data_IF_820230433614
#
_entry.id   IF_820230433614
#
_cell.length_a   1.000
_cell.length_b   1.000
_cell.length_c   1.000
_cell.angle_alpha   90.00
_cell.angle_beta   90.00
_cell.angle_gamma   90.00
#
_symmetry.space_group_name_H-M   'P 1'
#
loop_
_entity.id
_entity.type
_entity.pdbx_description
1 polymer ?
#
# COMPACT_ATOMS: atom_id res chain seq x y z
N UNK A 1 -9.13 -5.63 -18.10
CA UNK A 1 -9.16 -6.53 -16.72
C UNK A 1 -9.87 -5.57 -15.93
N UNK A 2 -9.88 -6.33 -14.24
CA UNK A 2 -10.53 -6.10 -13.79
C UNK A 2 -9.80 -5.65 -12.62
N UNK A 3 -10.51 -4.60 -11.47
CA UNK A 3 -9.87 -3.98 -10.57
C UNK A 3 -9.82 -5.04 -9.46
N UNK A 4 -8.72 -4.86 -8.61
CA UNK A 4 -9.06 -6.17 -7.00
C UNK A 4 -10.16 -5.62 -6.17
N UNK A 5 -10.88 -4.74 -6.25
CA UNK A 5 -11.72 -4.03 -5.63
C UNK A 5 -13.25 -5.31 -5.99
N UNK A 6 -13.28 -5.34 -7.72
CA UNK A 6 -13.74 -5.86 -7.82
C UNK A 6 -13.94 -7.62 -7.83
N UNK A 7 -12.88 -8.15 -7.80
CA UNK A 7 -12.51 -9.33 -7.70
C UNK A 7 -12.68 -9.73 -5.88
N UNK A 8 -12.50 -9.01 -5.25
CA UNK A 8 -12.41 -9.50 -4.22
C UNK A 8 -13.94 -9.27 -2.97
N UNK A 9 -15.28 -9.14 -4.18
CA UNK A 9 -16.45 -8.76 -3.79
C UNK A 9 -16.68 -10.82 -3.50
N UNK A 10 -16.10 -11.71 -4.80
CA UNK A 10 -16.35 -12.62 -4.78
C UNK A 10 -15.61 -13.81 -4.46
N UNK A 11 -14.36 -13.25 -3.85
CA UNK A 11 -13.49 -13.96 -3.71
C UNK A 11 -11.75 -13.58 -3.13
N UNK A 12 -11.45 -14.19 -1.95
CA UNK A 12 -10.31 -13.86 -1.41
C UNK A 12 -8.97 -14.44 -2.23
N UNK A 13 -7.70 -14.05 -1.78
CA UNK A 13 -6.71 -14.32 -2.48
C UNK A 13 -6.05 -15.15 -2.07
N UNK A 14 -5.05 -16.64 -2.46
CA UNK A 14 -3.93 -17.40 -1.63
C UNK A 14 -2.64 -16.05 -1.38
N UNK A 15 -1.96 -16.59 -0.41
CA UNK A 15 -1.00 -15.90 0.05
C UNK A 15 0.43 -16.12 -1.37
N UNK A 16 -0.06 -17.38 -2.27
CA UNK A 16 1.00 -16.95 -3.44
C UNK A 16 1.08 -16.09 -4.52
N UNK A 17 -0.69 -16.12 -4.75
CA UNK A 17 -1.22 -15.07 -5.28
C UNK A 17 -1.26 -13.68 -4.83
N UNK A 18 -1.04 -12.88 -3.71
CA UNK A 18 -0.97 -11.98 -2.75
C UNK A 18 0.27 -11.89 -3.12
N UNK A 19 1.40 -12.77 -2.91
CA UNK A 19 2.83 -12.10 -3.04
C UNK A 19 3.32 -11.57 -4.49
N UNK A 20 2.65 -12.46 -5.53
CA UNK A 20 2.80 -12.16 -6.87
C UNK A 20 2.46 -10.72 -6.94
N UNK A 21 1.13 -10.52 -7.01
CA UNK A 21 0.62 -9.43 -7.37
C UNK A 21 1.16 -8.31 -6.68
N UNK A 22 1.61 -8.53 -5.11
CA UNK A 22 1.88 -7.33 -4.29
C UNK A 22 3.41 -6.87 -4.77
N UNK A 23 3.91 -7.89 -5.13
CA UNK A 23 5.61 -7.44 -6.08
C UNK A 23 4.98 -6.72 -7.04
N UNK A 24 4.54 -6.53 -7.64
CA UNK A 24 4.25 -6.21 -9.05
C UNK A 24 3.67 -4.65 -8.80
N UNK A 25 2.92 -4.53 -7.74
CA UNK A 25 2.62 -3.22 -7.08
C UNK A 25 3.85 -2.57 -6.80
N UNK A 26 4.75 -2.95 -5.91
CA UNK A 26 5.95 -2.83 -5.00
C UNK A 26 6.93 -2.00 -6.33
N UNK A 27 7.22 -2.72 -7.18
CA UNK A 27 7.70 -2.87 -8.35
C UNK A 27 7.73 -1.19 -8.90
N UNK A 28 5.88 -1.12 -9.47
CA UNK A 28 5.72 0.29 -10.12
C UNK A 28 6.15 1.49 -9.02
N UNK A 29 5.53 0.80 -7.50
CA UNK A 29 5.95 2.07 -6.13
C UNK A 29 7.21 2.45 -6.32
N UNK A 30 8.08 1.49 -6.79
CA UNK A 30 9.79 1.84 -6.92
C UNK A 30 9.79 2.74 -7.50
N UNK A 31 9.32 2.77 -8.89
CA UNK A 31 9.73 3.51 -9.82
C UNK A 31 9.49 5.04 -9.82
N UNK A 32 7.80 5.05 -9.13
CA UNK A 32 7.45 6.66 -8.73
C UNK A 32 8.12 6.55 -7.64
N UNK A 33 8.70 6.07 -6.69
CA UNK A 33 9.64 7.01 -5.22
C UNK A 33 10.73 7.22 -6.01
N UNK A 34 11.38 6.44 -6.90
CA UNK A 34 12.41 6.70 -7.42
C UNK A 34 12.44 8.44 -8.12
N UNK A 35 11.28 8.46 -8.58
CA UNK A 35 11.40 9.70 -9.57
C UNK A 35 10.73 11.04 -7.74
N UNK A 36 11.00 10.76 -6.78
CA UNK A 36 10.39 11.30 -6.10
C UNK A 36 9.11 12.12 -5.78
N UNK A 37 7.99 10.76 -5.93
CA UNK A 37 6.71 10.78 -5.71
C UNK A 37 6.40 10.22 -5.06
N UNK A 38 5.04 10.47 -4.30
CA UNK A 38 4.81 9.10 -3.36
C UNK A 38 2.75 9.00 -4.13
N UNK A 39 2.34 8.09 -3.95
CA UNK A 39 1.12 7.92 -4.35
C UNK A 39 0.04 8.19 -3.89
N UNK A 40 -0.07 7.85 -2.28
CA UNK A 40 -0.74 8.68 -1.29
C UNK A 40 -2.17 7.66 -1.57
N UNK A 41 -2.94 6.37 -2.60
CA UNK A 41 -4.20 6.16 -3.18
C UNK A 41 -3.75 4.25 -3.04
N UNK A 42 -2.98 3.82 -2.48
CA UNK A 42 -2.60 2.08 -2.90
C UNK A 42 -3.77 1.53 -2.25
N UNK A 43 -4.85 1.06 -3.27
CA UNK A 43 -5.95 0.76 -3.07
C UNK A 43 -6.49 -0.51 -3.77
N UNK A 44 -7.29 -1.46 -3.52
CA UNK A 44 -7.64 -2.10 -4.52
C UNK A 44 -8.28 -1.99 -5.75
N UNK A 45 -9.31 -0.74 -5.25
CA UNK A 45 -9.80 0.09 -6.70
C UNK A 45 -9.00 0.72 -7.51
N UNK A 46 -7.40 0.98 -7.32
CA UNK A 46 -6.51 1.59 -8.21
C UNK A 46 -5.45 0.38 -8.82
N UNK A 47 -5.79 -1.14 -8.85
CA UNK A 47 -4.63 -1.89 -9.16
C UNK A 47 -6.25 -2.68 -9.90
N UNK A 48 -5.81 -2.56 -11.01
CA UNK A 48 -6.28 -3.74 -12.47
C UNK A 48 -5.77 -4.83 -12.71
N UNK A 49 -5.58 -6.43 -12.56
CA UNK A 49 -5.55 -7.69 -12.89
C UNK A 49 -5.84 -7.97 -14.48
N UNK A 50 -4.76 -7.83 -15.43
CA UNK A 50 -5.11 -8.54 -16.84
C UNK A 50 -4.42 -9.70 -16.71
N UNK A 51 -4.51 -10.66 -16.83
CA UNK A 51 -3.77 -11.85 -16.46
C UNK A 51 -3.39 -12.10 -15.45
N UNK A 52 -2.13 -12.41 -15.56
CA UNK A 52 -0.82 -12.28 -14.52
C UNK A 52 -0.46 -10.77 -14.08
N UNK A 53 -0.80 -10.20 -14.88
CA UNK A 53 -0.35 -8.42 -14.49
C UNK A 53 -1.26 -8.03 -13.73
N UNK A 54 -0.20 -7.03 -12.79
CA UNK A 54 -0.99 -6.14 -11.70
C UNK A 54 -0.72 -4.50 -11.72
N UNK A 55 -1.67 -3.98 -12.31
CA UNK A 55 -1.31 -2.89 -12.44
C UNK A 55 -1.81 -1.68 -11.83
N UNK A 56 -0.70 -0.83 -11.60
CA UNK A 56 -1.41 0.54 -10.44
C UNK A 56 -1.92 1.80 -11.43
N UNK A 57 -2.82 2.19 -10.72
CA UNK A 57 -3.59 3.43 -11.77
C UNK A 57 -3.71 4.92 -10.77
N UNK A 58 -4.45 5.22 -11.28
CA UNK A 58 -4.90 6.58 -10.61
C UNK A 58 -4.38 7.52 -9.75
N UNK A 59 -3.44 8.12 -10.42
CA UNK A 59 -2.20 8.89 -9.69
C UNK A 59 -2.36 10.44 -9.47
N UNK A 60 -4.18 10.76 -8.95
CA UNK A 60 -4.50 11.83 -8.72
C UNK A 60 -4.17 12.28 -7.26
N UNK A 61 -3.65 11.71 -6.37
CA UNK A 61 -3.41 11.82 -5.08
C UNK A 61 -2.03 11.86 -5.21
N UNK A 62 -1.20 11.46 -5.76
CA UNK A 62 0.02 11.08 -6.07
C UNK A 62 0.67 12.84 -6.03
N UNK A 63 2.03 13.19 -5.30
CA UNK A 63 2.50 14.32 -4.84
C UNK A 63 4.04 13.85 -4.65
N UNK A 64 5.07 15.02 -5.55
CA UNK A 64 6.34 14.91 -5.52
C UNK A 64 6.72 15.15 -3.85
N UNK A 65 7.61 14.88 -3.15
CA UNK A 65 8.52 14.68 -1.57
C UNK A 65 9.21 15.59 -1.81
N UNK A 66 8.63 16.51 -0.54
CA UNK A 66 9.42 17.74 -0.14
C UNK A 66 10.02 17.73 0.89
N UNK A 67 11.51 17.69 1.67
CA UNK A 67 11.74 17.33 2.62
C UNK A 67 11.73 18.42 3.34
N UNK A 68 11.54 19.66 2.83
CA UNK A 68 11.60 20.89 3.43
C UNK A 68 9.85 21.08 4.18
N UNK A 69 9.16 20.76 3.53
CA UNK A 69 7.74 20.21 4.40
C UNK A 69 7.34 19.48 5.27
N UNK A 70 6.67 20.38 6.34
CA UNK A 70 6.74 19.74 7.63
C UNK A 70 5.10 19.00 7.68
N UNK A 71 4.38 19.33 7.24
CA UNK A 71 3.06 18.80 6.73
C UNK A 71 2.50 19.12 5.47
N UNK A 72 1.23 18.23 5.25
CA UNK A 72 0.81 18.45 3.85
C UNK A 72 -0.55 19.09 3.68
N UNK A 73 -0.85 20.31 3.33
CA UNK A 73 -1.89 21.04 3.63
C UNK A 73 -2.78 20.39 3.04
N UNK A 74 -3.45 19.06 2.42
CA UNK A 74 -4.88 18.77 2.25
C UNK A 74 -4.47 16.83 3.00
N UNK A 75 -5.85 16.79 3.26
CA UNK A 75 -6.27 15.00 3.54
C UNK A 75 -6.30 14.48 2.59
N UNK A 76 -5.40 13.53 2.10
CA UNK A 76 -6.09 12.83 0.76
C UNK A 76 -5.67 11.42 1.01
N UNK A 77 -6.33 10.45 -0.04
CA UNK A 77 -6.01 9.59 0.07
C UNK A 77 -7.46 8.83 0.91
N UNK A 78 -7.81 7.23 0.56
CA UNK A 78 -8.96 6.84 1.11
C UNK A 78 -8.81 6.58 2.23
N UNK A 79 -10.56 6.61 3.63
CA UNK A 79 -10.45 6.31 4.67
C UNK A 79 -10.09 4.72 4.78
N UNK A 80 -9.39 4.32 5.68
CA UNK A 80 -8.69 3.00 5.63
C UNK A 80 -7.63 2.43 5.43
N UNK A 81 -7.23 3.40 4.24
CA UNK A 81 -6.21 2.90 3.72
C UNK A 81 -4.95 3.67 3.96
N UNK A 82 -5.37 5.23 3.84
CA UNK A 82 -4.18 6.26 4.31
C UNK A 82 -3.51 6.24 5.51
N UNK A 83 -2.25 6.28 5.26
CA UNK A 83 -1.65 6.13 6.47
C UNK A 83 -2.09 7.83 7.41
N UNK A 84 -1.96 6.85 8.52
CA UNK A 84 -1.91 8.08 9.84
C UNK A 84 -1.91 9.61 9.08
N UNK A 85 -0.57 9.58 9.08
CA UNK A 85 0.00 11.02 8.58
C UNK A 85 -0.12 12.09 7.39
N UNK A 86 -1.10 11.03 6.90
CA UNK A 86 -2.04 11.91 5.89
C UNK A 86 -2.86 12.39 6.27
N UNK A 87 -3.44 12.18 7.32
CA UNK A 87 -4.40 13.35 7.94
C UNK A 87 -4.15 14.34 8.99
N UNK A 88 -2.75 14.83 8.29
CA UNK A 88 -2.39 16.32 8.48
C UNK A 88 -1.63 16.90 9.25
N UNK A 89 -0.74 16.14 10.43
CA UNK A 89 0.36 16.63 11.20
C UNK A 89 1.60 16.57 10.59
N UNK A 90 1.94 15.67 9.64
CA UNK A 90 3.33 15.31 9.37
C UNK A 90 3.28 14.70 7.64
N UNK A 91 4.66 15.29 7.45
CA UNK A 91 4.44 14.89 5.76
C UNK A 91 4.86 13.59 5.42
N UNK A 92 4.46 13.65 4.15
CA UNK A 92 4.19 12.28 3.68
C UNK A 92 5.43 11.90 3.06
N UNK A 93 5.78 10.58 2.87
CA UNK A 93 6.89 10.09 2.13
C UNK A 93 7.07 8.27 1.41
N UNK A 94 7.82 7.71 1.03
CA UNK A 94 7.83 6.88 0.53
C UNK A 94 6.84 5.35 1.53
N UNK A 95 7.36 6.14 2.84
CA UNK A 95 6.79 5.01 3.72
C UNK A 95 5.34 5.03 3.90
N UNK A 96 4.51 6.21 3.30
CA UNK A 96 2.84 6.37 3.51
C UNK A 96 2.47 5.30 2.34
N UNK A 97 3.02 5.01 1.26
CA UNK A 97 2.40 3.93 0.31
C UNK A 97 2.95 2.45 0.96
N UNK A 98 3.59 2.19 1.78
CA UNK A 98 4.11 0.98 2.34
C UNK A 98 3.11 0.92 3.88
N UNK A 99 2.41 1.55 4.07
CA UNK A 99 1.08 1.26 5.06
C UNK A 99 0.14 0.71 3.96
N UNK A 100 0.01 1.70 3.20
CA UNK A 100 -1.16 1.34 2.42
C UNK A 100 -0.96 -0.51 1.79
N UNK A 101 0.15 -0.67 1.39
CA UNK A 101 0.46 -1.97 0.92
C UNK A 101 0.42 -2.86 1.87
N UNK A 102 0.71 -2.38 3.42
CA UNK A 102 0.04 -3.56 4.56
C UNK A 102 -0.77 -4.05 4.54
N UNK A 103 -1.39 -2.81 4.22
CA UNK A 103 -3.29 -2.84 4.28
C UNK A 103 -4.21 -3.49 3.49
N UNK A 104 -3.86 -3.62 1.85
CA UNK A 104 -3.83 -4.24 0.66
C UNK A 104 -3.55 -5.89 0.96
N UNK A 105 -2.56 -6.51 1.38
CA UNK A 105 -1.85 -7.74 1.67
C UNK A 105 -3.10 -8.26 2.70
N UNK A 106 -3.29 -7.67 3.87
CA UNK A 106 -4.33 -7.72 4.53
C UNK A 106 -5.40 -8.35 4.01
N UNK A 107 -6.12 -7.62 3.18
CA UNK A 107 -7.46 -7.35 2.71
C UNK A 107 -7.50 -8.02 1.47
N UNK A 108 -6.45 -8.39 0.67
CA UNK A 108 -6.53 -9.63 -0.11
C UNK A 108 -6.39 -10.74 0.32
N UNK A 109 -5.92 -11.51 1.05
CA UNK A 109 -5.63 -12.52 2.40
C UNK A 109 -7.28 -13.09 3.43
N UNK A 110 -7.67 -12.12 3.92
CA UNK A 110 -8.93 -12.12 5.09
C UNK A 110 -10.25 -11.28 4.54
N UNK A 111 -9.90 -10.35 3.74
CA UNK A 111 -11.26 -9.14 3.23
C UNK A 111 -11.69 -8.23 4.23
N UNK A 112 -10.62 -8.17 5.18
CA UNK A 112 -10.92 -6.98 6.35
C UNK A 112 -9.45 -6.36 6.49
N UNK A 113 -9.52 -5.21 7.51
CA UNK A 113 -8.58 -4.22 7.67
C UNK A 113 -8.30 -5.13 8.60
N UNK A 114 -6.95 -4.74 8.96
CA UNK A 114 -5.84 -5.27 10.01
C UNK A 114 -6.10 -5.33 11.60
N UNK A 115 -7.34 -3.91 11.34
CA UNK A 115 -7.24 -3.66 13.15
C UNK A 115 -8.62 -4.24 13.61
N UNK A 116 -9.63 -4.76 12.57
CA UNK A 116 -10.26 -6.00 12.99
C UNK A 116 -9.63 -7.83 12.81
N UNK A 117 -8.95 -7.55 11.89
CA UNK A 117 -8.77 -9.01 11.93
C UNK A 117 -7.28 -9.32 11.10
N UNK A 118 -6.00 -9.29 11.94
CA UNK A 118 -4.91 -9.70 10.98
C UNK A 118 -4.99 -10.90 10.56
N UNK A 119 -3.91 -10.76 9.05
CA UNK A 119 -3.02 -12.26 8.44
C UNK A 119 -2.64 -13.02 9.44
N UNK A 120 -2.25 -14.23 9.44
CA UNK A 120 -1.70 -15.22 10.13
C UNK A 120 -0.40 -15.36 9.47
N UNK A 121 0.40 -15.99 10.23
CA UNK A 121 2.04 -16.50 9.41
C UNK A 121 2.38 -15.26 9.45
N UNK A 122 3.56 -15.48 8.23
CA UNK A 122 4.69 -14.82 7.73
C UNK A 122 3.69 -13.25 7.51
N UNK A 123 3.24 -13.61 6.60
CA UNK A 123 2.18 -12.51 5.56
C UNK A 123 1.70 -11.37 6.71
N UNK A 124 1.13 -11.71 8.00
CA UNK A 124 0.69 -11.00 8.82
C UNK A 124 1.56 -10.68 9.61
N UNK A 125 3.13 -11.54 9.57
CA UNK A 125 4.04 -10.35 10.64
C UNK A 125 4.25 -9.13 9.65
N UNK A 126 4.53 -9.37 8.29
CA UNK A 126 4.98 -8.40 7.03
C UNK A 126 3.85 -6.91 7.23
N UNK A 127 2.54 -7.53 7.31
CA UNK A 127 1.68 -6.57 7.49
C UNK A 127 1.41 -5.36 8.72
N UNK A 128 1.96 -6.10 9.96
CA UNK A 128 2.09 -5.32 11.20
C UNK A 128 3.29 -4.72 11.05
N UNK A 129 4.43 -4.95 10.28
CA UNK A 129 5.22 -3.96 10.13
C UNK A 129 4.58 -3.10 9.03
N UNK A 130 4.27 -3.26 8.20
CA UNK A 130 3.80 -1.78 7.30
C UNK A 130 3.13 -1.15 7.57
N UNK A 131 2.40 -1.47 9.02
CA UNK A 131 1.50 -0.68 9.30
C UNK A 131 1.31 -0.08 10.45
N UNK A 132 2.55 -0.17 11.37
CA UNK A 132 3.13 0.97 12.20
C UNK A 132 2.78 2.13 12.11
N UNK A 133 1.98 2.72 13.27
CA UNK A 133 1.58 3.99 13.58
C UNK A 133 2.74 5.22 13.16
N UNK A 134 3.76 4.75 13.61
CA UNK A 134 5.07 5.13 13.24
C UNK A 134 5.82 5.05 12.41
N UNK A 135 5.80 5.98 11.02
CA UNK A 135 6.63 5.56 10.23
C UNK A 135 7.87 4.86 9.88
N UNK A 136 8.69 5.47 10.81
CA UNK A 136 9.80 4.65 10.95
C UNK A 136 10.30 3.42 11.64
N UNK A 137 8.87 3.05 12.17
CA UNK A 137 9.04 1.62 12.43
C UNK A 137 8.84 0.55 11.25
N UNK A 138 8.08 1.13 10.14
CA UNK A 138 8.34 0.59 8.97
C UNK A 138 9.05 0.15 8.66
N UNK A 139 9.37 -0.69 7.07
CA UNK A 139 10.14 -1.14 6.11
C UNK A 139 10.51 0.58 5.46
N UNK A 140 11.95 0.79 5.78
CA UNK A 140 12.40 1.92 5.16
C UNK A 140 11.77 2.64 3.55
N UNK A 141 11.63 1.10 2.66
CA UNK A 141 11.52 1.79 1.04
C UNK A 141 10.95 0.28 0.77
N UNK A 142 9.91 0.22 -0.72
CA UNK A 142 9.41 -0.86 -1.11
C UNK A 142 10.54 -1.93 -1.44
N UNK A 143 12.01 -1.74 -1.70
CA UNK A 143 12.44 -2.83 -1.74
C UNK A 143 12.79 -3.55 -0.70
N UNK A 144 13.01 -3.22 0.50
CA UNK A 144 13.04 -3.42 1.84
C UNK A 144 11.91 -4.76 1.57
N UNK A 145 10.74 -3.93 1.64
CA UNK A 145 9.33 -4.64 1.79
C UNK A 145 9.45 -6.10 0.26
N UNK A 146 9.86 -6.18 -0.36
CA UNK A 146 9.95 -7.16 -2.12
C UNK A 146 11.18 -8.49 -1.13
N UNK A 147 11.95 -7.62 -0.59
CA UNK A 147 12.97 -9.00 0.71
C UNK A 147 12.25 -9.88 1.06
N UNK A 148 10.74 -9.51 1.65
CA UNK A 148 10.49 -10.60 2.70
C UNK A 148 9.01 -11.06 2.30
N UNK A 149 8.58 -10.52 0.72
CA UNK A 149 7.84 -10.71 0.20
C UNK A 149 7.47 -12.24 -0.53
#
# INVERSE_FOLDING_TARGET
GDTLDFLLKDTLFTAKETRKIVTQVCRALWVLHSLGAVHRDVKPDNIILRGSEAILIDFDAARLYKPEETADTQILGTTGFAAPEQYGLSQTDQRTDIFAVGVLINVMLTGKHPSKQLAPGRLGRIVARCTQVNPKNRYSDVLRLMEVL
#
